data_IF_237138919655
#
_entry.id   IF_237138919655
#
_cell.length_a   1.000
_cell.length_b   1.000
_cell.length_c   1.000
_cell.angle_alpha   90.00
_cell.angle_beta   90.00
_cell.angle_gamma   90.00
#
_symmetry.space_group_name_H-M   'P 1'
#
loop_
_entity.id
_entity.type
_entity.pdbx_description
1 polymer ?
#
# COMPACT_ATOMS: atom_id res chain seq x y z
N UNK A 1 13.61 11.35 5.28
CA UNK A 1 13.26 10.69 4.55
C UNK A 1 13.64 8.97 5.95
N UNK A 2 13.08 8.21 5.51
CA UNK A 2 13.54 7.04 6.79
C UNK A 2 13.89 5.77 6.88
N UNK A 3 14.88 5.09 6.34
CA UNK A 3 15.34 4.62 6.79
C UNK A 3 15.06 3.44 7.51
N UNK A 4 14.92 1.98 7.66
CA UNK A 4 14.68 1.39 8.48
C UNK A 4 16.12 0.33 8.91
N UNK A 5 16.74 0.68 10.18
CA UNK A 5 17.68 0.67 10.81
C UNK A 5 17.82 -0.68 11.16
N UNK A 6 18.82 -1.98 10.56
CA UNK A 6 18.21 -3.18 11.21
C UNK A 6 19.11 -3.30 12.90
N UNK A 7 20.10 -2.29 12.97
CA UNK A 7 21.16 -2.53 14.25
C UNK A 7 20.44 -1.91 15.05
N UNK A 8 19.70 -0.51 14.94
CA UNK A 8 19.02 0.42 16.38
C UNK A 8 17.74 0.15 16.49
N UNK A 9 16.98 -0.76 15.98
CA UNK A 9 15.75 -0.81 15.62
C UNK A 9 15.16 0.71 15.49
N UNK A 10 15.84 1.17 14.78
CA UNK A 10 14.78 2.88 14.24
C UNK A 10 14.67 3.63 13.01
N UNK A 11 14.05 4.13 12.73
CA UNK A 11 13.95 4.88 11.23
C UNK A 11 15.03 5.99 10.87
N UNK A 12 16.11 5.36 10.06
CA UNK A 12 17.37 7.00 10.11
C UNK A 12 16.21 7.39 9.11
N UNK A 13 16.50 9.17 9.75
CA UNK A 13 15.21 10.03 8.83
C UNK A 13 16.43 10.54 8.01
N UNK A 14 16.36 11.32 6.63
CA UNK A 14 16.67 12.01 6.21
C UNK A 14 16.56 13.39 5.61
N UNK A 15 17.62 14.25 5.43
CA UNK A 15 17.53 15.64 5.29
C UNK A 15 16.34 16.10 4.07
N UNK A 16 15.63 17.14 4.24
CA UNK A 16 15.28 17.54 2.48
C UNK A 16 16.24 18.12 1.95
N UNK A 17 17.78 18.39 2.00
CA UNK A 17 18.68 18.26 1.20
C UNK A 17 18.84 17.74 0.63
N UNK A 18 18.63 16.02 1.53
CA UNK A 18 19.41 14.81 1.00
C UNK A 18 18.38 14.59 -0.01
N UNK A 19 17.16 14.48 0.04
CA UNK A 19 15.87 14.34 -1.23
C UNK A 19 16.36 14.87 -2.28
N UNK A 20 16.45 15.83 -2.60
CA UNK A 20 16.35 16.49 -4.07
C UNK A 20 17.62 15.93 -4.33
N UNK A 21 18.40 15.14 -3.90
CA UNK A 21 19.79 14.35 -5.21
C UNK A 21 19.40 13.00 -5.53
N UNK A 22 18.37 12.48 -5.04
CA UNK A 22 17.79 11.60 -5.33
C UNK A 22 16.60 11.49 -6.62
N UNK A 23 15.95 12.39 -6.57
CA UNK A 23 14.77 12.77 -7.54
C UNK A 23 15.57 12.65 -9.15
N UNK A 24 14.99 12.10 -9.61
CA UNK A 24 14.97 11.96 -11.57
C UNK A 24 14.57 13.28 -12.21
N UNK A 25 15.16 14.23 -12.51
CA UNK A 25 14.26 15.27 -13.26
C UNK A 25 13.76 15.13 -14.10
N UNK A 26 13.82 13.79 -15.25
CA UNK A 26 12.93 13.83 -16.00
C UNK A 26 11.72 12.71 -15.25
N UNK A 27 11.94 12.09 -14.26
CA UNK A 27 10.71 11.10 -13.46
C UNK A 27 9.54 12.39 -13.04
N UNK A 28 10.46 13.36 -12.30
CA UNK A 28 10.10 14.78 -11.73
C UNK A 28 9.10 15.73 -12.58
N UNK A 29 9.67 15.62 -14.24
CA UNK A 29 9.34 16.32 -15.29
C UNK A 29 8.26 15.62 -15.39
N UNK A 30 8.19 14.34 -15.60
CA UNK A 30 6.73 13.73 -16.00
C UNK A 30 5.56 13.44 -14.99
N UNK A 31 5.59 12.91 -13.42
CA UNK A 31 4.88 13.57 -13.02
C UNK A 31 4.38 14.70 -12.85
N UNK A 32 4.80 15.72 -13.17
CA UNK A 32 3.93 17.21 -12.93
C UNK A 32 3.27 17.31 -14.44
N UNK A 33 3.67 16.62 -15.16
CA UNK A 33 3.58 16.99 -16.97
C UNK A 33 2.55 15.63 -17.25
N UNK A 34 2.23 14.80 -16.42
CA UNK A 34 1.41 13.85 -16.43
C UNK A 34 -0.20 14.17 -17.39
N UNK A 35 0.12 13.65 -18.38
CA UNK A 35 -1.70 13.64 -19.12
C UNK A 35 -2.90 12.83 -18.20
N UNK A 36 -4.12 14.14 -18.30
CA UNK A 36 -5.09 13.38 -17.10
C UNK A 36 -5.57 12.27 -17.22
N UNK A 37 -6.09 11.62 -18.36
CA UNK A 37 -6.02 10.29 -18.99
C UNK A 37 -5.47 9.37 -18.18
N UNK A 38 -4.12 9.32 -18.00
CA UNK A 38 -2.93 8.54 -18.04
C UNK A 38 -2.84 8.40 -16.44
N UNK A 39 -2.86 9.99 -15.76
CA UNK A 39 -3.16 10.00 -14.05
C UNK A 39 -4.21 8.86 -13.62
N UNK A 40 -5.36 9.68 -14.38
CA UNK A 40 -6.57 8.51 -14.47
C UNK A 40 -6.44 6.70 -14.41
N UNK A 41 -5.57 6.32 -15.29
CA UNK A 41 -5.44 5.07 -15.83
C UNK A 41 -4.99 4.59 -14.68
N UNK A 42 -3.99 5.36 -13.82
CA UNK A 42 -2.86 4.63 -12.92
C UNK A 42 -3.15 4.91 -11.63
N UNK A 43 -4.10 5.73 -11.40
CA UNK A 43 -4.95 5.88 -10.21
C UNK A 43 -5.93 4.70 -10.40
N UNK A 44 -6.79 4.66 -11.17
CA UNK A 44 -7.64 3.42 -11.46
C UNK A 44 -6.51 2.36 -10.62
N UNK A 45 -5.83 1.64 -11.21
CA UNK A 45 -4.98 0.43 -11.29
C UNK A 45 -4.70 0.55 -9.72
N UNK A 46 -4.30 1.68 -9.10
CA UNK A 46 -4.25 0.97 -7.83
C UNK A 46 -5.48 1.34 -6.98
N UNK A 47 -6.00 1.85 -7.33
CA UNK A 47 -7.18 1.73 -6.39
C UNK A 47 -8.38 0.44 -6.75
N UNK A 48 -8.26 0.26 -7.52
CA UNK A 48 -8.88 -1.52 -8.70
C UNK A 48 -8.44 -2.51 -7.65
N UNK A 49 -6.94 -2.41 -7.74
CA UNK A 49 -5.83 -3.65 -7.21
C UNK A 49 -6.30 -3.55 -6.32
N UNK A 50 -6.35 -2.50 -5.06
CA UNK A 50 -6.94 -2.77 -3.36
C UNK A 50 -7.34 -3.03 -3.35
N UNK A 51 -8.85 -2.49 -3.96
CA UNK A 51 -10.22 -3.32 -3.63
C UNK A 51 -10.31 -4.67 -4.37
N UNK A 52 -9.80 -5.35 -5.10
CA UNK A 52 -9.81 -6.20 -5.60
C UNK A 52 -8.79 -7.78 -4.52
N UNK A 53 -7.50 -6.78 -4.36
CA UNK A 53 -6.97 -7.80 -3.26
C UNK A 53 -7.63 -7.67 -1.73
N UNK A 54 -8.09 -6.65 -1.27
CA UNK A 54 -9.23 -6.64 -0.05
C UNK A 54 -10.47 -7.32 -0.25
N UNK A 55 -10.66 -7.75 -1.36
CA UNK A 55 -11.97 -8.79 -1.42
C UNK A 55 -11.38 -10.20 -1.37
N UNK A 56 -10.52 -10.23 -2.13
CA UNK A 56 -9.99 -11.65 -2.08
C UNK A 56 -9.31 -12.29 -0.97
N UNK A 57 -8.87 -11.81 -0.20
CA UNK A 57 -8.53 -11.80 1.15
C UNK A 57 -10.03 -11.91 1.65
N UNK A 58 -11.47 -11.26 1.78
CA UNK A 58 -12.36 -11.54 2.16
C UNK A 58 -12.82 -12.97 2.11
N UNK A 59 -12.83 -13.27 0.79
CA UNK A 59 -13.26 -14.86 0.27
C UNK A 59 -12.61 -15.78 0.54
N UNK A 60 -11.79 -15.53 1.29
CA UNK A 60 -10.31 -16.54 1.79
C UNK A 60 -11.25 -16.49 3.12
N UNK A 61 -11.56 -15.85 3.89
CA UNK A 61 -11.66 -15.82 4.98
C UNK A 61 -13.78 -16.28 4.88
N UNK A 62 -13.91 -16.11 4.46
CA UNK A 62 -15.35 -16.12 3.79
C UNK A 62 -16.09 -16.63 2.58
N UNK A 63 -15.79 -18.19 1.79
CA UNK A 63 -16.49 -18.05 0.78
C UNK A 63 -17.61 -17.63 0.51
N UNK A 64 -18.56 -17.41 1.42
CA UNK A 64 -19.87 -16.95 0.86
C UNK A 64 -19.61 -15.62 0.52
N UNK A 65 -18.49 -14.60 0.38
CA UNK A 65 -18.57 -13.70 -0.74
C UNK A 65 -18.70 -13.79 -1.77
N UNK A 66 -19.79 -13.06 -2.43
CA UNK A 66 -19.50 -13.13 -4.36
C UNK A 66 -18.36 -12.53 -4.54
N UNK A 67 -17.90 -13.40 -5.77
CA UNK A 67 -16.98 -12.23 -6.59
C UNK A 67 -17.38 -10.98 -6.85
N UNK A 68 -16.15 -10.28 -7.05
CA UNK A 68 -16.02 -8.86 -7.41
C UNK A 68 -16.77 -8.74 -8.70
N UNK A 69 -17.90 -8.17 -8.92
CA UNK A 69 -18.41 -7.56 -10.72
C UNK A 69 -17.65 -6.86 -11.41
N UNK A 70 -17.43 -7.22 -12.07
CA UNK A 70 -16.81 -6.55 -13.40
C UNK A 70 -17.54 -5.16 -13.60
N UNK A 71 -16.31 -4.19 -13.14
CA UNK A 71 -16.76 -3.10 -13.05
C UNK A 71 -16.39 -2.44 -14.37
N UNK A 72 -17.04 -1.20 -15.08
CA UNK A 72 -16.50 -0.13 -15.80
C UNK A 72 -16.64 1.09 -15.26
N UNK A 73 -15.78 1.12 -14.67
CA UNK A 73 -14.86 2.97 -14.28
C UNK A 73 -14.40 3.70 -15.19
N UNK A 74 -15.40 4.47 -15.68
CA UNK A 74 -15.01 5.39 -16.79
C UNK A 74 -14.58 6.17 -15.81
N UNK A 75 -14.95 7.35 -14.95
CA UNK A 75 -14.11 8.35 -14.36
C UNK A 75 -13.52 7.97 -12.68
N UNK A 76 -12.23 8.84 -13.03
CA UNK A 76 -11.85 9.34 -11.43
C UNK A 76 -12.51 9.12 -10.15
N UNK A 77 -13.75 10.26 -10.26
CA UNK A 77 -14.45 10.54 -9.88
C UNK A 77 -15.51 8.93 -9.18
N UNK A 78 -15.74 8.12 -10.68
CA UNK A 78 -16.81 6.83 -9.87
C UNK A 78 -15.36 5.98 -9.56
N UNK A 79 -14.37 5.48 -9.69
CA UNK A 79 -13.68 5.03 -8.75
C UNK A 79 -12.90 4.86 -7.03
N UNK A 80 -13.50 6.50 -6.87
CA UNK A 80 -13.06 6.90 -5.61
C UNK A 80 -14.22 6.97 -4.58
N UNK A 81 -15.56 7.24 -5.36
CA UNK A 81 -16.92 6.24 -4.69
C UNK A 81 -16.90 4.77 -4.72
N UNK A 82 -16.29 4.13 -5.51
CA UNK A 82 -16.19 2.36 -5.23
C UNK A 82 -15.61 2.39 -4.33
N UNK A 83 -14.26 2.89 -4.04
CA UNK A 83 -13.65 3.00 -2.84
C UNK A 83 -13.88 2.90 -1.50
N UNK A 84 -14.77 4.24 -1.99
CA UNK A 84 -15.15 4.86 -0.19
C UNK A 84 -16.93 3.55 0.03
N UNK A 85 -17.39 3.50 -0.82
CA UNK A 85 -18.42 2.40 -0.53
C UNK A 85 -17.66 1.14 -0.56
N UNK A 86 -16.71 0.94 -0.93
CA UNK A 86 -16.43 -0.43 -0.45
C UNK A 86 -15.78 -0.38 0.90
N UNK A 87 -14.86 0.69 0.83
CA UNK A 87 -14.20 0.85 2.19
C UNK A 87 -14.82 0.00 3.39
N UNK A 88 -16.42 0.56 3.82
CA UNK A 88 -17.56 0.63 4.45
C UNK A 88 -17.62 -1.17 4.71
N UNK A 89 -17.73 -1.99 3.66
CA UNK A 89 -17.94 -2.90 3.19
C UNK A 89 -16.76 -3.95 3.66
N UNK A 90 -15.68 -3.56 3.43
CA UNK A 90 -14.47 -4.29 3.68
C UNK A 90 -14.28 -4.29 5.20
N UNK A 91 -14.22 -2.94 5.93
CA UNK A 91 -13.94 -2.93 7.72
C UNK A 91 -15.07 -3.61 8.59
N UNK A 92 -16.05 -3.62 8.14
CA UNK A 92 -17.30 -4.72 8.32
C UNK A 92 -16.97 -6.09 8.60
N UNK A 93 -16.72 -6.87 7.54
CA UNK A 93 -16.10 -8.10 7.64
C UNK A 93 -14.63 -8.07 7.91
N UNK A 94 -13.65 -7.25 7.61
CA UNK A 94 -12.40 -7.73 8.08
C UNK A 94 -12.54 -7.62 9.71
N UNK A 95 -13.03 -6.56 10.35
CA UNK A 95 -13.46 -6.67 11.97
C UNK A 95 -14.20 -8.02 12.25
N UNK A 96 -15.02 -8.43 11.90
CA UNK A 96 -15.88 -9.69 12.14
C UNK A 96 -14.95 -10.82 11.79
N UNK A 97 -14.00 -10.85 10.64
CA UNK A 97 -13.15 -12.08 10.69
C UNK A 97 -11.78 -12.51 11.42
N UNK A 98 -11.81 -11.08 12.12
CA UNK A 98 -10.60 -10.70 12.78
C UNK A 98 -11.42 -11.05 14.68
N UNK A 99 -12.58 -11.60 14.61
CA UNK A 99 -13.36 -11.61 16.01
C UNK A 99 -13.03 -10.34 17.05
N UNK A 100 -13.18 -9.25 16.66
CA UNK A 100 -12.83 -7.84 17.17
C UNK A 100 -14.37 -7.16 17.48
N UNK A 101 -14.84 -6.57 18.36
CA UNK A 101 -15.95 -5.94 18.25
C UNK A 101 -15.33 -4.61 18.20
N UNK A 102 -15.54 -4.36 16.84
CA UNK A 102 -15.17 -3.30 16.17
C UNK A 102 -16.09 -2.86 15.09
N UNK A 103 -16.89 -1.26 15.45
CA UNK A 103 -17.66 -0.72 14.46
C UNK A 103 -17.43 0.25 13.04
N UNK A 104 -15.68 0.65 13.82
CA UNK A 104 -14.84 1.57 12.67
C UNK A 104 -13.65 1.61 12.83
N UNK A 105 -13.25 1.94 11.51
CA UNK A 105 -11.76 1.86 11.50
C UNK A 105 -11.28 3.18 12.24
N UNK A 106 -10.34 2.97 13.05
CA UNK A 106 -9.85 4.17 13.56
C UNK A 106 -8.41 5.01 13.23
N UNK A 107 -8.53 5.95 12.99
CA UNK A 107 -7.18 6.55 11.90
C UNK A 107 -6.28 6.88 13.11
N UNK A 108 -6.76 7.57 13.48
CA UNK A 108 -5.84 8.48 14.67
C UNK A 108 -6.43 8.39 16.15
N UNK A 109 -5.55 8.69 17.26
CA UNK A 109 -5.83 8.11 18.31
C UNK A 109 -6.67 6.76 18.69
N UNK A 110 -6.22 5.67 17.82
CA UNK A 110 -6.65 4.23 18.15
C UNK A 110 -5.74 4.02 19.62
N UNK A 111 -7.73 3.33 20.24
CA UNK A 111 -7.18 2.87 21.54
C UNK A 111 -7.43 1.19 21.14
N UNK A 112 -8.00 0.68 20.41
CA UNK A 112 -8.68 -0.69 20.01
C UNK A 112 -7.05 -1.04 19.51
N UNK A 113 -6.26 -2.57 20.45
CA UNK A 113 -4.78 -3.04 19.52
C UNK A 113 -5.09 -3.62 18.20
N UNK A 114 -6.29 -3.52 17.78
CA UNK A 114 -6.42 -3.68 16.28
C UNK A 114 -6.42 -2.79 15.45
N UNK A 115 -6.73 -1.57 15.70
CA UNK A 115 -6.78 -0.56 15.07
C UNK A 115 -4.83 -0.07 15.03
N UNK A 116 -4.47 -0.19 16.26
CA UNK A 116 -3.20 0.43 17.06
C UNK A 116 -2.30 -0.34 15.73
N UNK A 117 -2.43 -1.58 15.59
CA UNK A 117 -1.28 -2.71 14.83
C UNK A 117 -1.55 -2.13 13.56
N UNK A 118 -2.87 -1.89 12.92
CA UNK A 118 -3.17 -1.68 11.23
C UNK A 118 -2.69 -0.15 11.34
N UNK A 119 -2.47 0.96 12.35
CA UNK A 119 -1.57 1.90 12.11
C UNK A 119 -0.50 2.07 12.05
N UNK A 120 0.06 1.18 12.87
CA UNK A 120 1.80 1.11 13.14
C UNK A 120 2.18 0.28 11.65
N UNK A 121 1.61 -0.63 11.31
CA UNK A 121 1.52 -2.03 9.98
C UNK A 121 1.56 -1.13 8.96
N UNK A 122 0.93 0.06 8.58
CA UNK A 122 0.66 0.98 7.41
C UNK A 122 1.82 2.22 8.02
N UNK A 123 1.83 2.69 8.99
CA UNK A 123 3.03 3.47 9.10
C UNK A 123 4.79 3.01 8.44
N UNK A 124 4.64 1.46 9.01
CA UNK A 124 5.71 0.61 8.66
C UNK A 124 5.75 0.61 7.30
N UNK A 125 4.75 -0.15 6.56
CA UNK A 125 4.52 -0.24 5.14
C UNK A 125 4.61 1.05 4.49
N UNK A 126 4.45 2.37 4.48
CA UNK A 126 4.60 3.75 3.63
C UNK A 126 6.09 4.00 4.13
N UNK A 127 6.81 4.01 5.35
CA UNK A 127 8.06 4.19 4.99
C UNK A 127 8.80 3.34 4.13
N UNK A 128 8.50 1.85 3.83
CA UNK A 128 9.24 1.04 3.00
C UNK A 128 9.25 1.47 1.36
N UNK A 129 7.72 2.21 1.54
CA UNK A 129 7.46 2.17 0.15
C UNK A 129 8.17 4.24 -0.26
N UNK A 130 8.00 5.06 0.71
CA UNK A 130 8.80 6.13 0.35
C UNK A 130 9.77 6.19 0.43
N UNK A 131 11.03 5.50 0.98
CA UNK A 131 12.45 5.24 0.90
C UNK A 131 12.51 4.30 -0.90
N UNK A 132 11.52 3.24 -0.96
CA UNK A 132 11.94 2.74 -2.61
C UNK A 132 11.88 4.05 -3.42
N UNK A 133 10.47 4.62 -3.52
CA UNK A 133 10.19 5.79 -4.36
C UNK A 133 11.73 6.97 -4.75
N UNK A 134 11.84 7.09 -3.82
CA UNK A 134 13.08 7.70 -3.50
C UNK A 134 14.36 6.99 -4.21
N UNK A 135 14.59 5.79 -3.64
CA UNK A 135 15.66 4.94 -4.63
C UNK A 135 15.39 4.82 -6.27
N UNK A 136 13.95 4.99 -6.75
CA UNK A 136 13.65 4.91 -7.97
C UNK A 136 14.00 6.27 -8.42
N UNK A 137 14.18 7.28 -8.30
CA UNK A 137 14.39 8.34 -8.34
C UNK A 137 13.24 9.28 -8.31
N UNK A 138 12.26 8.78 -8.19
CA UNK A 138 10.73 9.61 -8.03
C UNK A 138 10.47 10.61 -6.43
N UNK A 139 9.97 11.37 -6.74
CA UNK A 139 9.58 12.29 -5.26
C UNK A 139 8.29 12.04 -4.51
N UNK A 140 8.79 11.52 -3.69
CA UNK A 140 7.47 11.05 -2.86
C UNK A 140 6.04 11.63 -2.89
N UNK A 141 6.33 13.23 -2.75
CA UNK A 141 5.17 14.14 -2.53
C UNK A 141 4.38 14.21 -3.62
N UNK A 142 4.57 14.31 -4.83
CA UNK A 142 3.55 14.08 -5.56
C UNK A 142 2.60 13.08 -6.10
N UNK A 143 2.32 13.10 -5.55
CA UNK A 143 0.71 12.31 -5.72
C UNK A 143 -0.46 12.05 -6.88
N UNK A 144 -0.53 11.16 -7.88
CA UNK A 144 -1.74 11.17 -8.63
C UNK A 144 -2.84 11.21 -8.01
N UNK A 145 -3.56 10.54 -7.23
CA UNK A 145 -4.09 10.51 -6.42
C UNK A 145 -4.54 11.33 -5.10
N UNK A 146 -3.71 11.00 -4.45
CA UNK A 146 -3.62 12.45 -3.08
C UNK A 146 -2.81 14.13 -3.48
N UNK A 147 -3.91 14.81 -3.13
CA UNK A 147 -3.51 16.01 -3.44
C UNK A 147 -2.27 16.42 -3.14
N UNK A 148 -1.32 17.37 -3.39
CA UNK A 148 0.10 17.59 -3.20
C UNK A 148 -0.44 18.36 -1.12
N UNK A 149 0.17 17.96 -0.70
CA UNK A 149 0.46 18.70 0.65
C UNK A 149 1.68 18.44 1.52
N UNK A 150 1.99 19.77 2.60
CA UNK A 150 3.18 20.18 3.06
C UNK A 150 3.35 18.86 3.62
N UNK A 151 4.68 18.24 4.33
CA UNK A 151 5.34 17.07 4.95
C UNK A 151 4.47 15.90 4.84
N UNK A 152 3.80 15.16 3.49
CA UNK A 152 2.95 14.47 3.29
C UNK A 152 3.43 13.58 2.18
N UNK A 153 3.80 12.80 2.05
CA UNK A 153 4.93 12.07 0.99
C UNK A 153 3.43 11.05 0.18
N UNK A 154 2.66 12.34 -0.80
CA UNK A 154 1.38 11.56 -1.27
C UNK A 154 1.27 10.57 -2.03
N UNK A 155 2.36 10.57 -3.16
CA UNK A 155 2.83 9.27 -3.83
C UNK A 155 3.26 8.05 -3.14
N UNK A 156 3.74 8.13 -2.07
CA UNK A 156 3.80 6.55 -0.95
C UNK A 156 2.19 6.21 -0.22
N UNK A 157 1.70 7.50 -0.31
CA UNK A 157 0.19 7.60 -0.35
C UNK A 157 -0.79 6.43 -1.09
N UNK A 158 -0.47 6.92 -2.39
CA UNK A 158 -1.02 6.30 -3.56
C UNK A 158 -0.57 4.76 -3.80
N UNK A 159 1.08 4.68 -3.86
CA UNK A 159 1.49 3.36 -4.14
C UNK A 159 1.45 2.40 -2.77
N UNK A 160 0.90 2.68 -1.81
CA UNK A 160 0.76 2.02 -0.71
C UNK A 160 -0.58 1.07 -1.10
N UNK A 161 -1.43 1.84 -1.89
CA UNK A 161 -2.71 1.08 -1.87
C UNK A 161 -2.80 -0.62 -1.93
N UNK A 162 -2.33 -1.03 -3.10
CA UNK A 162 -2.09 -2.44 -3.76
C UNK A 162 -1.54 -3.47 -2.53
N UNK A 163 -0.51 -2.57 -1.50
CA UNK A 163 0.00 -3.29 -0.81
C UNK A 163 -0.73 -3.70 0.79
N UNK A 164 -1.85 -3.24 1.15
CA UNK A 164 -2.53 -2.77 2.55
C UNK A 164 -3.17 -4.16 2.73
N UNK A 165 -3.35 -4.81 1.98
CA UNK A 165 -3.58 -6.00 2.20
C UNK A 165 -2.20 -7.30 2.71
N UNK A 166 -1.52 -6.46 2.88
CA UNK A 166 -0.10 -7.12 3.41
C UNK A 166 -0.11 -7.34 4.95
N UNK A 167 -0.31 -6.06 5.22
CA UNK A 167 -0.43 -5.23 6.34
C UNK A 167 -2.13 -5.83 7.43
N UNK A 168 -2.97 -5.59 6.12
CA UNK A 168 -4.38 -6.70 7.20
C UNK A 168 -4.38 -7.89 7.40
N UNK A 169 -3.31 -8.84 6.49
CA UNK A 169 -3.20 -10.32 6.73
C UNK A 169 -1.88 -10.68 7.91
N UNK A 170 -1.35 -9.80 8.09
CA UNK A 170 -0.14 -9.55 8.98
C UNK A 170 -0.99 -9.39 10.14
N UNK A 171 -1.75 -8.31 10.52
CA UNK A 171 -2.04 -7.97 11.29
C UNK A 171 -3.04 -8.93 11.92
N UNK A 172 -4.23 -9.74 11.28
CA UNK A 172 -4.78 -10.65 11.52
C UNK A 172 -4.41 -11.96 11.99
N UNK A 173 -3.13 -12.20 11.37
CA UNK A 173 -2.21 -13.41 12.17
C UNK A 173 -1.70 -13.80 13.09
N UNK A 174 -1.47 -12.75 13.37
CA UNK A 174 -0.42 -12.27 14.58
C UNK A 174 -0.20 -10.73 15.80
N UNK A 175 -1.91 -11.10 15.68
CA UNK A 175 -2.48 -9.48 16.83
C UNK A 175 -2.12 -10.06 18.32
N UNK A 176 -2.35 -11.55 18.36
CA UNK A 176 -2.30 -11.92 19.80
C UNK A 176 -0.67 -11.90 20.27
N UNK A 177 -0.01 -11.46 19.28
CA UNK A 177 1.66 -11.30 19.47
C UNK A 177 1.68 -9.77 19.49
N UNK A 178 1.36 -9.09 19.28
CA UNK A 178 1.41 -7.78 18.89
C UNK A 178 1.10 -6.66 20.05
N UNK A 179 1.34 -7.08 21.15
CA UNK A 179 1.22 -6.45 22.15
C UNK A 179 1.70 -5.16 22.64
N UNK A 180 2.73 -5.28 22.40
CA UNK A 180 4.21 -4.08 22.36
C UNK A 180 4.53 -3.83 20.91
N UNK A 181 5.30 -2.35 20.86
CA UNK A 181 5.85 -1.65 19.95
C UNK A 181 6.96 -2.30 19.25
N UNK A 182 7.60 -2.82 20.49
CA UNK A 182 8.73 -3.96 19.53
C UNK A 182 8.41 -4.96 19.09
N UNK A 183 7.59 -5.98 19.71
CA UNK A 183 7.29 -7.10 18.59
C UNK A 183 6.07 -6.73 17.75
N UNK A 184 5.66 -5.55 17.37
CA UNK A 184 5.08 -4.85 16.48
C UNK A 184 6.33 -4.68 15.26
N UNK A 185 7.37 -4.17 15.37
CA UNK A 185 8.69 -3.75 14.85
C UNK A 185 9.09 -4.79 14.25
N UNK A 186 9.17 -5.77 15.16
CA UNK A 186 9.86 -7.07 14.66
C UNK A 186 9.35 -7.80 13.71
N UNK A 187 7.63 -7.98 13.60
CA UNK A 187 6.60 -8.69 12.71
C UNK A 187 6.67 -7.82 11.42
N UNK A 188 6.16 -6.48 11.38
CA UNK A 188 6.32 -6.11 10.30
C UNK A 188 7.86 -5.92 9.62
N UNK A 189 8.97 -5.85 10.01
CA UNK A 189 10.04 -6.26 9.38
C UNK A 189 10.09 -7.19 9.32
N UNK A 190 9.67 -8.57 9.85
CA UNK A 190 9.61 -9.74 9.12
C UNK A 190 8.38 -10.08 8.03
N UNK A 191 7.82 -9.17 7.87
CA UNK A 191 6.93 -9.13 6.66
C UNK A 191 7.09 -8.39 5.32
N UNK A 192 8.21 -7.79 5.63
CA UNK A 192 8.92 -7.61 4.80
C UNK A 192 9.70 -8.67 3.63
N UNK A 193 9.84 -9.12 4.37
CA UNK A 193 11.12 -10.85 4.10
C UNK A 193 10.07 -11.80 3.95
N UNK A 194 8.71 -11.72 4.13
CA UNK A 194 7.82 -13.12 3.34
C UNK A 194 7.93 -13.29 2.18
N UNK A 195 7.82 -14.13 2.08
CA UNK A 195 7.65 -14.57 0.63
C UNK A 195 6.13 -14.21 -0.28
N UNK A 196 5.77 -13.68 -1.20
CA UNK A 196 4.57 -13.44 -1.95
C UNK A 196 4.67 -13.62 -3.14
N UNK A 197 3.42 -13.82 -4.30
CA UNK A 197 3.42 -14.13 -5.36
C UNK A 197 3.38 -12.95 -5.74
N UNK A 198 4.28 -12.70 -6.76
CA UNK A 198 4.09 -11.67 -7.98
C UNK A 198 4.02 -12.02 -9.64
N UNK A 199 3.80 -12.37 -10.55
CA UNK A 199 3.63 -12.24 -11.75
C UNK A 199 4.16 -13.52 -12.26
N UNK A 200 3.80 -14.66 -11.28
CA UNK A 200 3.91 -15.44 -11.20
C UNK A 200 5.03 -16.30 -10.79
N UNK A 201 5.77 -15.61 -10.05
CA UNK A 201 7.05 -16.13 -9.34
C UNK A 201 7.27 -15.89 -8.23
N UNK A 202 7.81 -15.90 -6.69
CA UNK A 202 8.05 -16.06 -5.43
C UNK A 202 8.80 -14.82 -5.13
N UNK A 203 8.80 -13.72 -4.75
CA UNK A 203 9.65 -12.62 -4.26
C UNK A 203 9.44 -12.28 -2.90
N UNK A 204 9.82 -11.98 -1.96
CA UNK A 204 10.21 -10.82 -0.74
C UNK A 204 9.37 -9.86 -1.06
N UNK A 205 8.58 -9.58 0.01
CA UNK A 205 7.55 -8.14 -0.26
C UNK A 205 8.54 -6.89 -0.47
N UNK A 206 9.52 -6.69 0.11
CA UNK A 206 10.14 -5.51 -0.40
C UNK A 206 11.07 -5.28 -1.74
N UNK A 207 11.57 -6.46 -2.31
CA UNK A 207 11.32 -7.19 -3.50
C UNK A 207 10.69 -6.49 -4.78
N UNK A 208 9.13 -7.15 -4.41
CA UNK A 208 7.65 -6.73 -4.86
C UNK A 208 8.00 -5.16 -4.94
N UNK A 209 7.69 -4.60 -3.78
CA UNK A 209 7.79 -3.47 -3.59
C UNK A 209 8.60 -2.75 -4.68
N UNK A 210 9.82 -2.75 -4.45
CA UNK A 210 10.81 -2.41 -5.28
C UNK A 210 10.35 -2.41 -6.94
N UNK A 211 9.83 -3.27 -7.46
CA UNK A 211 9.22 -3.85 -8.63
C UNK A 211 8.11 -3.12 -9.33
N UNK A 212 7.20 -3.11 -8.10
CA UNK A 212 5.99 -2.15 -8.37
C UNK A 212 6.48 -0.57 -8.54
N UNK A 213 7.29 0.38 -7.74
CA UNK A 213 7.69 1.00 -7.85
C UNK A 213 8.36 1.23 -9.21
N UNK A 214 9.54 0.79 -9.59
CA UNK A 214 10.15 0.61 -10.65
C UNK A 214 9.25 0.87 -11.77
N UNK A 215 8.30 -0.35 -12.13
CA UNK A 215 7.28 -0.20 -13.08
C UNK A 215 6.34 0.86 -13.52
N UNK A 216 5.76 1.41 -11.67
CA UNK A 216 5.16 2.92 -11.92
C UNK A 216 6.03 3.87 -12.63
N UNK A 217 7.12 4.04 -12.14
CA UNK A 217 8.26 4.93 -12.79
C UNK A 217 8.57 4.74 -14.13
N UNK A 218 8.33 3.36 -14.98
CA UNK A 218 8.49 3.31 -16.17
C UNK A 218 7.43 3.73 -16.85
N UNK A 219 6.13 3.55 -16.35
CA UNK A 219 4.66 3.91 -16.65
C UNK A 219 4.80 5.23 -16.83
N UNK A 220 5.22 6.07 -15.94
CA UNK A 220 5.09 7.93 -15.79
C UNK A 220 5.75 8.35 -16.70
N UNK A 221 6.87 7.94 -17.00
CA UNK A 221 7.60 8.26 -18.07
C UNK A 221 7.88 7.61 -19.85
N UNK A 222 7.18 6.50 -19.87
CA UNK A 222 6.59 6.53 -21.15
C UNK A 222 5.00 5.36 -21.06
N UNK A 223 4.48 6.52 -21.69
CA UNK A 223 2.86 5.50 -21.78
C UNK A 223 2.48 4.71 -22.26
N UNK A 224 3.64 4.30 -23.18
CA UNK A 224 3.85 2.52 -23.81
C UNK A 224 3.46 1.67 -22.99
N UNK A 225 4.80 1.96 -21.34
CA UNK A 225 4.86 1.06 -20.49
C UNK A 225 3.50 0.70 -19.93
N UNK A 226 3.27 -0.43 -19.50
CA UNK A 226 2.62 -1.13 -18.55
C UNK A 226 2.99 -1.00 -17.13
N UNK A 227 2.45 -0.18 -16.10
CA UNK A 227 2.12 -0.11 -14.89
C UNK A 227 1.83 -1.87 -14.36
N UNK A 228 2.53 -2.57 -13.26
CA UNK A 228 2.10 -3.52 -13.24
C UNK A 228 1.97 -3.51 -11.28
N UNK A 229 0.93 -3.25 -10.72
CA UNK A 229 0.83 -2.98 -9.15
C UNK A 229 0.61 -4.48 -8.78
N UNK A 230 0.81 -4.34 -7.10
CA UNK A 230 1.01 -5.94 -6.53
C UNK A 230 -0.48 -6.66 -6.74
N UNK A 231 -0.69 -7.74 -7.01
CA UNK A 231 -1.63 -8.53 -6.83
C UNK A 231 -1.77 -9.59 -5.94
N UNK A 232 -2.45 -9.76 -5.15
CA UNK A 232 -2.39 -10.43 -4.03
C UNK A 232 -3.12 -11.99 -4.85
N UNK A 233 -2.19 -13.35 -4.21
CA UNK A 233 -2.58 -14.29 -4.47
C UNK A 233 -3.80 -15.14 -3.50
N UNK A 234 -4.66 -16.05 -4.07
CA UNK A 234 -5.48 -16.69 -2.32
C UNK A 234 -4.24 -17.72 -1.86
N UNK A 235 -3.81 -18.62 -2.24
CA UNK A 235 -2.26 -19.04 -1.80
C UNK A 235 -1.74 -17.89 -0.48
N UNK A 236 -1.32 -16.99 -0.76
CA UNK A 236 -1.26 -16.25 0.10
C UNK A 236 -1.88 -15.26 1.14
N UNK A 237 -2.99 -15.32 0.86
CA UNK A 237 -3.92 -14.98 1.70
C UNK A 237 -4.88 -16.14 2.66
N UNK A 238 -4.36 -17.38 2.47
CA UNK A 238 -4.82 -18.73 3.31
C UNK A 238 -4.48 -18.23 4.76
N UNK A 239 -4.48 -18.68 6.10
CA UNK A 239 -4.17 -18.37 7.49
C UNK A 239 -3.50 -19.31 7.82
#
# INVERSE_FOLDING_TARGET
>A
MSRWDKRSGKWATFSLAQRGRYVNPTALSALCKIHERHATQLASDLLFTKVSNQHLMLRVFDPAISPLPKLKLNSFAAILRLESKYARFFWARYFAAASADLFAREKRKASHPLNVALNYGYGFLYHAIEWQCLASGLDPTIGIIHRLRRNRPSLACDLIEPFRCCVELTVIRWLDQMHEKTAMAARFAAMLEDHWSYRGQRFRLRSIIRLVVESFAAAITNPKRSFHPFTLHARDACL
#
